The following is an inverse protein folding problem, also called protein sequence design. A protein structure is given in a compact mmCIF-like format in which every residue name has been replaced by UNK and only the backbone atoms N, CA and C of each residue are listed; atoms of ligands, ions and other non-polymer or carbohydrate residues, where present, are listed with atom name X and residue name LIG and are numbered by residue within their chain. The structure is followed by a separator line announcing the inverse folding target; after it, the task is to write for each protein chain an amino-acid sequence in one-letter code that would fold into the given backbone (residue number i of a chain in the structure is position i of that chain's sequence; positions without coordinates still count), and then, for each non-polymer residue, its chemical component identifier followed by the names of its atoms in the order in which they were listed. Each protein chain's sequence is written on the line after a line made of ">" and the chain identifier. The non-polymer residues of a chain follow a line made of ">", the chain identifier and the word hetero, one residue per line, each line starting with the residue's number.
data_IF_664555872166
#
_entry.id   IF_664555872166
#
_cell.length_a   1.000
_cell.length_b   1.000
_cell.length_c   1.000
_cell.angle_alpha   90.00
_cell.angle_beta   90.00
_cell.angle_gamma   90.00
#
_symmetry.space_group_name_H-M   'P 1'
#
loop_
_entity.id
_entity.type
_entity.pdbx_description
1 polymer ?
#
# COMPACT_ATOMS: atom_id res chain seq x y z
N UNK A 1 -13.42 9.38 -14.41
CA UNK A 1 -12.48 7.77 -13.70
C UNK A 1 -12.09 6.92 -15.05
N UNK A 2 -10.24 7.63 -15.23
CA UNK A 2 -9.66 7.02 -16.08
C UNK A 2 -9.52 5.88 -15.83
N UNK A 3 -8.05 5.11 -16.24
CA UNK A 3 -7.33 3.91 -16.11
C UNK A 3 -6.03 4.19 -16.37
N UNK A 4 -5.02 3.64 -16.01
CA UNK A 4 -3.54 4.40 -16.63
C UNK A 4 -2.95 2.62 -16.46
N UNK A 5 -2.74 2.11 -17.07
CA UNK A 5 -1.78 0.53 -17.52
C UNK A 5 -0.65 0.92 -16.68
N UNK A 6 -0.10 0.75 -16.21
CA UNK A 6 1.11 0.68 -15.01
C UNK A 6 2.18 -0.84 -15.56
N UNK A 7 3.33 -0.21 -16.26
CA UNK A 7 3.92 -1.54 -16.25
C UNK A 7 4.86 -1.31 -17.72
N UNK A 8 5.93 -2.52 -17.98
CA UNK A 8 7.09 -2.28 -18.88
C UNK A 8 6.75 -1.78 -20.10
N UNK A 9 5.70 -2.07 -20.79
CA UNK A 9 5.48 -1.64 -21.91
C UNK A 9 4.53 -0.86 -21.97
N UNK A 10 3.82 0.01 -20.62
CA UNK A 10 2.71 1.14 -20.72
C UNK A 10 3.30 2.49 -19.63
N UNK A 11 2.50 2.78 -18.95
CA UNK A 11 3.24 3.69 -18.26
C UNK A 11 4.15 3.16 -16.92
N UNK A 12 5.38 4.36 -16.96
CA UNK A 12 6.04 4.71 -15.43
C UNK A 12 4.70 4.82 -14.58
N UNK A 13 5.04 4.06 -13.00
CA UNK A 13 4.30 4.32 -12.00
C UNK A 13 3.80 5.80 -11.75
N UNK A 14 5.35 6.54 -11.33
CA UNK A 14 5.24 8.19 -10.81
C UNK A 14 4.57 8.80 -12.01
N UNK A 15 4.90 8.96 -13.20
CA UNK A 15 4.11 9.34 -14.18
C UNK A 15 2.68 9.56 -14.44
N UNK A 16 2.54 8.34 -14.46
CA UNK A 16 0.87 7.31 -14.44
C UNK A 16 0.01 7.96 -12.99
N UNK A 17 0.41 8.34 -11.81
CA UNK A 17 0.45 8.91 -10.56
C UNK A 17 0.06 10.53 -10.67
N UNK A 18 1.06 11.04 -11.58
CA UNK A 18 1.15 12.66 -11.76
C UNK A 18 -0.04 13.03 -12.46
N UNK A 19 -0.31 11.85 -13.74
CA UNK A 19 -0.98 12.48 -14.82
C UNK A 19 -2.84 11.78 -14.20
N UNK A 20 -2.96 10.97 -13.29
CA UNK A 20 -3.96 10.55 -12.51
C UNK A 20 -5.03 11.74 -11.92
N UNK A 21 -5.99 11.63 -12.05
CA UNK A 21 -7.19 12.82 -10.89
C UNK A 21 -7.56 12.01 -9.77
N UNK A 22 -8.39 12.46 -9.13
CA UNK A 22 -9.19 11.70 -8.09
C UNK A 22 -10.10 11.39 -8.49
N UNK A 23 -10.52 9.73 -8.42
CA UNK A 23 -11.09 8.94 -8.70
C UNK A 23 -10.59 7.89 -9.81
N UNK A 24 -9.56 7.76 -10.24
CA UNK A 24 -8.77 7.38 -10.89
C UNK A 24 -7.90 5.97 -10.39
N UNK A 25 -7.63 5.33 -11.62
CA UNK A 25 -7.73 3.85 -11.53
C UNK A 25 -5.71 3.73 -11.67
N UNK A 26 -5.17 3.17 -10.89
CA UNK A 26 -3.59 2.25 -11.42
C UNK A 26 -3.57 1.06 -11.72
N UNK A 27 -3.80 0.88 -13.24
CA UNK A 27 -3.86 -1.06 -12.89
C UNK A 27 -2.27 -1.20 -13.42
N UNK A 28 -2.14 -2.38 -12.48
CA UNK A 28 -0.07 -2.80 -12.37
C UNK A 28 -0.77 -4.03 -13.24
N UNK A 29 0.14 -3.98 -14.89
CA UNK A 29 0.16 -5.11 -15.59
C UNK A 29 0.48 -6.47 -14.84
N UNK A 30 0.35 -8.19 -15.52
CA UNK A 30 0.80 -9.20 -14.37
C UNK A 30 2.29 -8.83 -14.23
N UNK A 31 2.80 -10.02 -13.19
CA UNK A 31 4.36 -9.27 -12.62
C UNK A 31 4.73 -7.93 -12.75
N UNK A 32 4.20 -6.71 -12.89
CA UNK A 32 4.94 -5.82 -12.58
C UNK A 32 5.40 -5.58 -11.02
N UNK A 33 6.69 -5.40 -10.96
CA UNK A 33 7.08 -4.24 -9.68
C UNK A 33 7.43 -2.78 -9.53
N UNK A 34 6.63 -2.73 -8.57
CA UNK A 34 7.03 -1.04 -8.43
C UNK A 34 7.26 -0.27 -7.58
N UNK A 35 9.50 -0.02 -7.83
CA UNK A 35 10.18 0.21 -6.69
C UNK A 35 9.78 1.69 -6.53
N UNK A 36 9.47 2.21 -5.35
CA UNK A 36 9.27 3.62 -4.94
C UNK A 36 10.74 4.42 -4.38
N UNK A 37 11.38 3.33 -4.14
CA UNK A 37 12.74 3.69 -3.35
C UNK A 37 13.06 3.55 -1.88
N UNK A 38 13.28 4.58 -1.44
CA UNK A 38 14.41 4.51 -0.22
C UNK A 38 13.17 5.37 0.64
N UNK A 39 12.95 6.70 0.06
CA UNK A 39 11.99 8.09 0.79
C UNK A 39 10.43 7.24 0.75
N UNK A 40 10.02 7.98 1.56
CA UNK A 40 8.11 7.85 1.46
C UNK A 40 7.29 8.52 0.49
N UNK A 41 6.89 7.78 -0.39
CA UNK A 41 5.76 7.83 -1.55
C UNK A 41 4.74 8.72 -0.58
N UNK A 42 4.48 9.57 -1.32
CA UNK A 42 2.95 10.67 -0.71
C UNK A 42 2.06 10.09 -1.77
N UNK A 43 0.92 9.99 -1.45
CA UNK A 43 -0.66 10.02 -2.29
C UNK A 43 -1.24 10.62 -1.57
N UNK A 44 -1.90 12.12 -2.29
CA UNK A 44 -2.65 12.44 -2.01
C UNK A 44 -3.83 13.33 -2.98
N UNK A 45 -3.95 12.21 -3.31
CA UNK A 45 -5.02 11.78 -4.54
C UNK A 45 -6.13 10.94 -4.29
N UNK A 46 -7.44 10.64 -4.92
CA UNK A 46 -8.16 9.57 -4.04
C UNK A 46 -7.83 8.73 -5.69
N UNK A 47 -7.75 7.59 -5.42
CA UNK A 47 -7.31 6.93 -6.33
C UNK A 47 -7.16 5.33 -6.04
N UNK A 48 -7.44 4.17 -7.02
CA UNK A 48 -7.41 2.84 -6.48
C UNK A 48 -6.27 2.28 -7.46
N UNK A 49 -5.33 1.53 -6.77
CA UNK A 49 -4.68 1.13 -7.20
C UNK A 49 -4.31 -0.80 -7.25
N UNK A 50 -4.39 -1.04 -8.50
CA UNK A 50 -4.80 -2.69 -8.36
C UNK A 50 -3.82 -3.38 -9.08
N UNK A 51 -3.47 -4.76 -8.59
CA UNK A 51 -2.49 -5.49 -9.39
C UNK A 51 -3.42 -6.92 -9.59
N UNK A 52 -2.99 -7.63 -10.53
CA UNK A 52 -3.46 -9.05 -10.89
C UNK A 52 -3.50 -10.11 -10.01
N UNK A 53 -3.57 -11.29 -10.50
CA UNK A 53 -4.00 -12.37 -10.06
C UNK A 53 -3.73 -13.46 -10.99
N UNK A 54 -3.18 -14.70 -10.53
CA UNK A 54 -3.34 -15.62 -11.50
C UNK A 54 -4.87 -16.56 -11.41
N UNK A 55 -5.10 -17.37 -12.81
CA UNK A 55 -5.89 -18.35 -12.56
C UNK A 55 -6.06 -19.31 -10.87
N UNK A 56 -4.84 -19.81 -10.39
CA UNK A 56 -4.78 -20.17 -8.99
C UNK A 56 -5.26 -19.13 -8.16
N UNK A 57 -5.32 -17.95 -8.35
CA UNK A 57 -5.48 -17.01 -7.00
C UNK A 57 -4.51 -16.09 -6.41
N UNK A 58 -3.33 -16.73 -7.08
CA UNK A 58 -2.05 -16.12 -6.30
C UNK A 58 -1.62 -14.56 -7.28
N UNK A 59 -1.52 -13.49 -6.14
CA UNK A 59 -1.06 -12.26 -6.11
C UNK A 59 0.40 -12.10 -7.23
N UNK A 60 0.67 -11.83 -8.05
CA UNK A 60 1.92 -11.14 -9.34
C UNK A 60 2.24 -10.05 -8.98
N UNK A 61 1.61 -8.84 -8.53
CA UNK A 61 2.69 -7.86 -8.46
C UNK A 61 2.93 -7.00 -7.43
N UNK A 62 4.01 -6.70 -7.00
CA UNK A 62 4.77 -5.64 -5.86
C UNK A 62 4.61 -4.43 -6.05
N UNK A 63 4.78 -3.76 -4.62
CA UNK A 63 4.99 -2.07 -4.55
C UNK A 63 6.06 -2.13 -3.38
N UNK A 64 7.16 -2.31 -3.67
CA UNK A 64 8.79 -2.23 -2.15
C UNK A 64 8.62 -0.48 -2.42
N UNK A 65 8.45 -0.61 -1.09
CA UNK A 65 8.88 0.87 -0.61
C UNK A 65 7.84 1.70 0.69
N UNK A 66 8.00 2.87 1.12
CA UNK A 66 6.64 3.93 1.96
C UNK A 66 5.65 4.15 1.64
N UNK A 67 4.25 4.16 1.75
CA UNK A 67 3.43 5.23 1.32
C UNK A 67 3.18 5.95 2.74
N UNK A 68 2.79 7.33 2.14
CA UNK A 68 2.07 8.21 3.37
C UNK A 68 0.36 8.51 2.42
N UNK A 69 -0.52 8.60 2.80
CA UNK A 69 -1.58 8.82 2.20
C UNK A 69 -2.28 9.79 3.29
N UNK A 70 -2.53 10.98 2.71
CA UNK A 70 -2.73 12.14 3.57
C UNK A 70 -3.86 13.13 2.65
N UNK A 71 -4.09 13.92 3.25
CA UNK A 71 -5.07 15.20 2.53
C UNK A 71 -6.44 14.59 2.20
N UNK A 72 -7.11 13.74 3.15
CA UNK A 72 -8.05 13.74 2.60
C UNK A 72 -8.40 12.26 1.55
N UNK A 73 -7.52 11.62 1.51
CA UNK A 73 -7.20 11.39 0.23
C UNK A 73 -8.21 10.23 0.53
N UNK A 74 -8.70 9.21 -0.91
CA UNK A 74 -9.58 7.94 0.22
C UNK A 74 -8.29 6.87 -1.15
N UNK A 75 -7.95 5.87 -0.67
CA UNK A 75 -6.78 5.32 -1.72
C UNK A 75 -7.23 3.75 -1.66
N UNK A 76 -7.46 3.07 -2.48
CA UNK A 76 -7.37 1.66 -2.33
C UNK A 76 -6.71 0.57 -3.01
N UNK A 77 -5.87 -0.57 -1.67
CA UNK A 77 -4.79 -1.10 -2.97
C UNK A 77 -5.46 -2.14 -2.79
N UNK A 78 -5.64 -2.86 -3.99
CA UNK A 78 -6.03 -4.17 -3.82
C UNK A 78 -5.39 -5.56 -4.72
N UNK A 79 -4.92 -6.88 -4.48
CA UNK A 79 -4.58 -7.47 -4.92
C UNK A 79 -2.64 -7.41 -5.38
N UNK A 80 -2.29 -6.58 -4.44
CA UNK A 80 -0.86 -6.38 -4.05
C UNK A 80 0.14 -6.90 -3.46
N UNK A 81 0.97 -7.30 -2.97
CA UNK A 81 2.26 -7.60 -2.42
C UNK A 81 2.99 -6.48 -2.33
N UNK A 82 2.51 -5.91 -1.14
CA UNK A 82 3.45 -4.45 -0.76
C UNK A 82 4.49 -5.01 0.66
N UNK A 83 5.41 -4.13 0.32
CA UNK A 83 7.00 -5.18 0.86
C UNK A 83 7.64 -3.74 0.90
N UNK A 84 8.25 -3.84 2.37
CA UNK A 84 9.19 -2.49 2.73
C UNK A 84 10.30 -3.01 3.91
N UNK A 85 11.42 -2.86 3.44
CA UNK A 85 12.56 -3.25 4.48
C UNK A 85 13.27 -1.47 4.74
N UNK A 86 12.43 -0.91 5.79
CA UNK A 86 12.33 0.26 6.55
C UNK A 86 12.30 0.11 7.98
N UNK A 87 13.50 0.86 8.80
CA UNK A 87 13.47 1.04 10.07
C UNK A 87 12.41 1.88 10.23
N UNK A 88 11.43 1.90 9.74
CA UNK A 88 9.89 2.85 10.02
C UNK A 88 8.48 2.89 9.87
N UNK A 89 7.57 3.31 9.96
CA UNK A 89 6.23 3.42 9.30
C UNK A 89 6.38 3.06 7.73
N UNK A 90 5.89 1.61 7.26
CA UNK A 90 5.40 1.38 6.25
C UNK A 90 4.15 2.26 5.71
N UNK A 91 3.29 1.81 6.17
CA UNK A 91 2.17 2.89 5.40
C UNK A 91 1.26 3.42 6.43
N UNK A 92 1.70 5.04 6.39
CA UNK A 92 1.13 5.72 7.26
C UNK A 92 0.09 6.65 6.81
N UNK A 93 -1.14 6.54 7.35
CA UNK A 93 -2.79 6.90 6.72
C UNK A 93 -2.95 8.12 8.29
N UNK A 94 -2.71 9.44 7.47
CA UNK A 94 -3.12 10.85 7.97
C UNK A 94 -4.27 11.87 8.07
N UNK A 95 -5.22 12.02 8.41
CA UNK A 95 -6.37 12.56 8.37
C UNK A 95 -6.93 12.13 6.76
N UNK A 96 -6.97 10.76 6.71
CA UNK A 96 -6.93 10.16 5.06
C UNK A 96 -8.19 8.95 5.61
N UNK A 97 -8.40 8.16 4.48
CA UNK A 97 -8.49 6.47 4.31
C UNK A 97 -7.67 5.45 3.81
N UNK A 98 -7.62 4.52 4.01
CA UNK A 98 -6.83 3.37 3.55
C UNK A 98 -8.04 1.88 3.46
N UNK A 99 -8.23 1.34 2.24
CA UNK A 99 -8.49 0.46 2.29
C UNK A 99 -8.18 -0.83 1.46
N UNK A 100 -7.60 -1.76 2.03
CA UNK A 100 -6.58 -2.98 1.70
C UNK A 100 -7.96 -4.00 1.57
N UNK A 101 -7.38 -4.60 -0.05
CA UNK A 101 -8.16 -5.62 -0.47
C UNK A 101 -7.52 -6.71 -0.79
N UNK A 102 -7.44 -7.81 -0.74
CA UNK A 102 -6.22 -9.34 -0.85
C UNK A 102 -4.85 -8.45 -0.76
N UNK A 103 -4.08 -7.53 -0.14
CA UNK A 103 -3.10 -7.18 -0.23
C UNK A 103 -2.52 -7.93 1.36
N UNK A 104 -1.15 -8.65 0.54
CA UNK A 104 -0.11 -9.12 1.47
C UNK A 104 1.04 -8.00 2.00
N UNK A 105 0.81 -7.69 3.11
CA UNK A 105 2.33 -6.44 3.46
C UNK A 105 3.00 -7.61 4.27
N UNK A 106 4.23 -6.91 3.63
CA UNK A 106 5.73 -8.04 4.42
C UNK A 106 6.70 -6.79 4.72
N UNK A 107 6.81 -6.98 5.88
CA UNK A 107 8.01 -5.79 6.55
C UNK A 107 8.96 -6.66 6.80
N UNK A 108 9.83 -6.62 6.25
CA UNK A 108 10.89 -7.51 5.94
C UNK A 108 12.42 -7.07 6.55
N UNK A 109 12.56 -5.95 7.01
CA UNK A 109 13.43 -5.38 7.85
C UNK A 109 13.80 -6.00 9.37
N UNK A 110 15.13 -6.23 9.82
CA UNK A 110 15.14 -7.37 10.35
C UNK A 110 15.72 -7.18 12.00
N UNK A 111 16.33 -5.79 12.09
CA UNK A 111 17.53 -5.15 12.66
C UNK A 111 16.80 -4.31 13.71
N UNK A 112 14.78 -3.81 14.25
CA UNK A 112 14.63 -2.80 14.96
C UNK A 112 13.50 -3.26 16.04
N UNK A 113 13.24 -2.16 16.92
CA UNK A 113 12.47 -2.25 17.67
C UNK A 113 11.08 -2.04 17.85
N UNK A 114 10.78 -1.15 16.80
CA UNK A 114 9.74 -0.06 17.08
C UNK A 114 8.84 -0.11 15.55
N UNK A 115 8.41 -1.52 14.39
CA UNK A 115 8.26 -1.59 13.12
C UNK A 115 6.76 -1.63 13.74
N UNK A 116 6.32 -0.60 12.38
CA UNK A 116 4.55 -0.71 12.66
C UNK A 116 3.78 -0.86 11.06
N UNK A 117 3.33 -1.61 10.31
CA UNK A 117 3.37 -1.88 9.39
C UNK A 117 2.24 -0.84 8.76
N UNK A 118 1.15 -0.52 9.64
CA UNK A 118 0.33 0.63 9.42
C UNK A 118 0.61 1.36 10.45
N UNK A 119 0.30 3.01 10.33
CA UNK A 119 0.18 3.86 11.28
C UNK A 119 -1.01 4.73 10.93
N UNK A 120 -2.10 4.90 11.85
CA UNK A 120 -3.17 6.13 11.20
C UNK A 120 -3.36 6.67 12.65
N UNK A 121 -3.86 7.74 11.86
CA UNK A 121 -3.66 8.91 12.94
C UNK A 121 -5.01 9.98 12.01
N UNK A 122 -6.30 10.07 12.80
CA UNK A 122 -7.70 10.47 12.40
C UNK A 122 -7.91 9.99 10.80
N UNK A 123 -7.71 8.73 11.00
CA UNK A 123 -7.98 8.04 9.50
C UNK A 123 -8.74 6.53 9.46
N UNK A 124 -9.59 6.02 8.89
CA UNK A 124 -10.26 4.89 8.84
C UNK A 124 -8.97 3.89 7.32
N UNK A 125 -9.11 3.13 8.56
CA UNK A 125 -8.24 2.17 7.93
C UNK A 125 -9.22 0.58 7.75
N UNK A 126 -9.45 0.13 6.25
CA UNK A 126 -10.11 -1.43 6.51
C UNK A 126 -9.21 -2.46 5.50
N UNK A 127 -9.31 -3.47 6.10
CA UNK A 127 -8.81 -4.38 5.29
C UNK A 127 -9.53 -5.71 5.49
N UNK A 128 -9.42 -6.53 3.99
CA UNK A 128 -10.65 -7.23 3.48
C UNK A 128 -9.51 -8.35 3.14
N UNK A 129 -9.70 -9.59 3.28
CA UNK A 129 -8.90 -11.04 2.77
C UNK A 129 -7.46 -10.20 2.45
N UNK A 130 -6.95 -9.54 3.63
CA UNK A 130 -5.58 -8.96 3.38
C UNK A 130 -4.96 -10.30 4.47
N UNK A 131 -3.42 -10.29 4.15
CA UNK A 131 -2.30 -10.68 5.07
C UNK A 131 -1.31 -9.75 5.54
N UNK A 132 -1.13 -9.97 6.83
CA UNK A 132 -0.27 -8.96 7.46
C UNK A 132 0.57 -10.22 7.82
N UNK A 133 1.99 -10.65 7.15
CA UNK A 133 3.50 -10.89 7.43
C UNK A 133 4.26 -9.96 8.40
N UNK A 134 4.50 -10.18 9.25
CA UNK A 134 5.83 -9.21 10.04
C UNK A 134 6.93 -10.61 10.37
N UNK A 135 8.47 -10.09 9.79
CA UNK A 135 9.59 -10.75 10.22
C UNK A 135 9.55 -9.55 11.63
N UNK A 136 9.07 -9.99 12.42
CA UNK A 136 9.99 -9.42 14.14
C UNK A 136 10.03 -10.39 15.00
N UNK A 137 11.32 -10.79 14.98
CA UNK A 137 11.45 -12.06 16.48
C UNK A 137 11.78 -11.67 17.96
N UNK A 138 11.44 -9.94 17.85
CA UNK A 138 11.05 -9.31 19.27
C UNK A 138 10.00 -7.96 18.96
N UNK A 139 9.20 -7.63 20.15
CA UNK A 139 8.65 -6.31 20.11
C UNK A 139 8.16 -5.26 19.11
N UNK A 140 8.27 -5.51 17.87
CA UNK A 140 7.41 -4.50 17.03
C UNK A 140 5.89 -5.04 16.76
N UNK A 141 4.92 -3.84 16.78
CA UNK A 141 3.59 -3.83 16.64
C UNK A 141 3.44 -3.92 14.98
N UNK A 142 2.48 -4.95 14.67
CA UNK A 142 2.22 -4.74 12.66
C UNK A 142 1.47 -3.91 12.75
N UNK A 143 0.40 -3.52 13.79
CA UNK A 143 -0.78 -2.26 13.50
C UNK A 143 -0.28 -1.50 14.52
N UNK A 144 -0.62 0.49 14.42
CA UNK A 144 -0.54 1.01 15.49
C UNK A 144 -1.69 2.12 14.84
N UNK A 145 -2.67 2.25 16.08
CA UNK A 145 -4.02 2.92 15.32
C UNK A 145 -4.23 4.28 16.72
N UNK A 146 -4.38 5.66 16.80
CA UNK A 146 -4.04 6.63 16.90
C UNK A 146 -5.56 7.04 16.89
N UNK A 147 -6.83 7.31 17.85
CA UNK A 147 -8.01 7.69 16.91
C UNK A 147 -8.39 7.50 15.76
N UNK A 148 -8.04 6.34 15.39
CA UNK A 148 -8.61 5.42 14.49
C UNK A 148 -9.71 3.90 14.43
N UNK A 149 -10.33 3.73 13.07
CA UNK A 149 -10.71 2.62 13.07
C UNK A 149 -10.38 1.79 12.15
N UNK A 150 -10.32 0.58 12.74
CA UNK A 150 -9.64 -0.59 11.90
C UNK A 150 -11.25 -1.69 11.70
N UNK A 151 -11.59 -2.00 10.64
CA UNK A 151 -12.75 -2.93 10.48
C UNK A 151 -11.76 -4.25 9.49
N UNK A 152 -12.06 -5.46 10.11
CA UNK A 152 -11.50 -6.52 9.41
C UNK A 152 -12.66 -7.68 8.80
N UNK A 153 -13.02 -7.30 7.92
CA UNK A 153 -14.60 -7.76 7.32
C UNK A 153 -13.61 -9.17 6.40
#
# INVERSE_FOLDING_TARGET
>A
MARFIVGPNDWNFRDAYQQASDGDTLELEDNTRVDLGSSVFQINKSLEIVGQMTAAKDLTCYIDGAIAVTNQAQVTLRRIIFRAEIDRVMLSVDNASLKLSQVIIYNGYQDAMTKVSIWANDADVTATASIFKAISSDTGSTLKLSHSHLDLG
#
